data_IF_086016887085
#
_entry.id   IF_086016887085
#
_cell.length_a   1.000
_cell.length_b   1.000
_cell.length_c   1.000
_cell.angle_alpha   90.00
_cell.angle_beta   90.00
_cell.angle_gamma   90.00
#
_symmetry.space_group_name_H-M   'P 1'
#
loop_
_entity.id
_entity.type
_entity.pdbx_description
1 polymer ?
#
# COMPACT_ATOMS: atom_id res chain seq x y z
N UNK A 1 19.45 -9.05 -1.75
CA UNK A 1 18.78 -7.56 -1.85
C UNK A 1 17.91 -7.45 -1.21
N UNK A 2 17.77 -7.33 0.44
CA UNK A 2 16.53 -7.20 1.02
C UNK A 2 15.52 -6.31 0.56
N UNK A 3 13.98 -6.54 1.13
CA UNK A 3 13.15 -5.16 0.53
C UNK A 3 13.24 -4.13 1.07
N UNK A 4 14.17 -4.34 2.07
CA UNK A 4 14.33 -3.08 2.73
C UNK A 4 15.91 -2.28 2.52
N UNK A 5 16.37 -3.10 2.53
CA UNK A 5 17.54 -2.16 1.49
C UNK A 5 17.35 -1.98 0.14
N UNK A 6 16.51 -2.67 -0.60
CA UNK A 6 15.96 -2.15 -1.56
C UNK A 6 14.80 -1.10 -1.78
N UNK A 7 14.25 -0.87 -0.74
CA UNK A 7 13.40 0.49 -0.50
C UNK A 7 14.64 1.91 -0.03
N UNK A 8 15.78 1.54 0.28
CA UNK A 8 16.32 2.66 0.73
C UNK A 8 17.20 2.72 -1.00
N UNK A 9 17.49 2.05 -1.65
CA UNK A 9 17.93 2.53 -2.50
C UNK A 9 16.86 3.02 -3.56
N UNK A 10 15.96 2.77 -3.93
CA UNK A 10 14.62 3.39 -4.35
C UNK A 10 14.16 4.43 -4.07
N UNK A 11 14.18 4.69 -2.87
CA UNK A 11 13.93 6.05 -2.30
C UNK A 11 14.87 7.12 -2.74
N UNK A 12 16.48 6.44 -2.78
CA UNK A 12 17.27 7.65 -2.41
C UNK A 12 17.69 7.69 -3.99
N UNK A 13 17.92 7.14 -4.96
CA UNK A 13 17.44 7.28 -6.78
C UNK A 13 16.30 7.88 -7.25
N UNK A 14 15.07 8.27 -6.30
CA UNK A 14 13.93 8.99 -6.94
C UNK A 14 13.26 9.51 -5.75
N UNK A 15 14.15 10.18 -5.00
CA UNK A 15 13.54 11.21 -3.74
C UNK A 15 13.47 12.42 -4.33
N UNK A 16 13.32 13.36 -5.51
CA UNK A 16 12.70 14.06 -6.08
C UNK A 16 11.21 13.77 -5.91
N UNK A 17 10.69 12.96 -6.64
CA UNK A 17 9.51 12.50 -7.54
C UNK A 17 8.75 12.24 -5.82
N UNK A 18 9.32 11.37 -4.74
CA UNK A 18 8.53 11.07 -4.11
C UNK A 18 7.99 11.90 -2.74
N UNK A 19 9.02 12.95 -2.90
CA UNK A 19 8.93 14.40 -2.21
C UNK A 19 7.54 14.95 -2.74
N UNK A 20 7.73 15.24 -4.46
CA UNK A 20 6.72 15.82 -5.14
C UNK A 20 5.34 15.19 -4.92
N UNK A 21 5.50 13.98 -4.66
CA UNK A 21 3.96 13.12 -4.42
C UNK A 21 3.46 13.06 -3.17
N UNK A 22 4.00 13.50 -2.25
CA UNK A 22 3.89 13.47 -0.58
C UNK A 22 3.49 15.24 -0.57
N UNK A 23 4.11 16.03 -1.38
CA UNK A 23 3.69 17.43 -1.31
C UNK A 23 2.18 17.20 -2.09
N UNK A 24 1.93 16.92 -2.73
CA UNK A 24 0.85 16.59 -3.69
C UNK A 24 -0.31 16.10 -3.28
N UNK A 25 0.36 14.85 -2.76
CA UNK A 25 -0.83 13.96 -2.74
C UNK A 25 -0.96 13.59 -0.81
N UNK A 26 -0.30 14.35 -0.08
CA UNK A 26 0.21 14.42 1.30
C UNK A 26 0.33 12.73 1.98
N UNK A 27 0.43 11.51 1.66
CA UNK A 27 1.17 10.47 1.26
C UNK A 27 2.42 10.42 1.97
N UNK A 28 2.99 9.99 3.10
CA UNK A 28 4.47 9.86 3.35
C UNK A 28 5.16 8.92 2.62
N UNK A 29 6.33 9.49 2.09
CA UNK A 29 7.08 8.57 1.00
C UNK A 29 7.51 7.39 0.54
N UNK A 30 7.49 6.88 2.69
CA UNK A 30 8.29 5.96 3.17
C UNK A 30 7.03 4.72 2.91
N UNK A 31 5.55 5.49 2.42
CA UNK A 31 4.34 4.57 2.57
C UNK A 31 4.25 3.96 0.98
N UNK A 32 4.81 5.09 -0.18
CA UNK A 32 4.69 4.85 -1.06
C UNK A 32 5.29 3.66 -1.36
N UNK A 33 6.92 3.97 -1.46
CA UNK A 33 8.35 3.01 -1.41
C UNK A 33 7.74 1.88 -0.87
N UNK A 34 7.13 1.52 -0.02
CA UNK A 34 6.98 0.18 0.92
C UNK A 34 5.86 -0.73 0.10
N UNK A 35 4.88 -0.32 -0.60
CA UNK A 35 3.83 -0.57 -1.01
C UNK A 35 4.26 -0.89 -2.60
N UNK A 36 5.01 -0.22 -3.11
CA UNK A 36 5.85 -0.70 -4.33
C UNK A 36 6.94 -1.97 -4.02
N UNK A 37 7.65 -2.06 -2.90
CA UNK A 37 8.11 -2.97 -2.41
C UNK A 37 7.34 -4.08 -2.14
N UNK A 38 6.44 -4.54 -1.60
CA UNK A 38 5.26 -5.36 -1.09
C UNK A 38 4.91 -5.53 -2.62
N UNK A 39 4.25 -5.23 -3.39
CA UNK A 39 4.11 -5.31 -4.41
C UNK A 39 4.93 -5.92 -5.61
N UNK A 40 5.83 -5.82 -5.74
CA UNK A 40 6.87 -6.01 -6.92
C UNK A 40 8.34 -6.18 -6.31
N UNK A 41 8.53 -5.98 -5.58
CA UNK A 41 10.20 -5.80 -5.03
C UNK A 41 10.97 -4.75 -6.19
N UNK A 42 9.90 -3.40 -6.16
CA UNK A 42 10.62 -2.70 -6.94
C UNK A 42 11.18 -2.58 -8.51
N UNK A 43 9.72 -3.49 -8.83
CA UNK A 43 9.93 -4.01 -10.37
C UNK A 43 10.38 -5.22 -10.61
N UNK A 44 10.87 -5.57 -9.46
CA UNK A 44 12.10 -7.30 -9.76
C UNK A 44 10.49 -8.13 -10.31
N UNK A 45 9.24 -8.24 -9.63
CA UNK A 45 8.51 -9.27 -9.93
C UNK A 45 7.50 -8.64 -10.05
N UNK A 46 6.62 -8.49 -11.46
CA UNK A 46 5.76 -7.78 -12.18
C UNK A 46 4.83 -9.04 -12.38
N UNK A 47 5.19 -9.88 -12.66
CA UNK A 47 4.23 -10.87 -13.20
C UNK A 47 4.97 -11.41 -14.95
N UNK A 48 4.74 -12.44 -15.34
CA UNK A 48 5.15 -13.06 -16.76
C UNK A 48 3.54 -13.81 -17.49
N UNK A 49 2.52 -13.87 -17.03
CA UNK A 49 1.28 -14.19 -17.40
C UNK A 49 0.73 -13.00 -18.64
N UNK A 50 0.13 -13.14 -19.79
CA UNK A 50 -0.25 -12.22 -20.39
C UNK A 50 -1.76 -12.02 -19.55
N UNK A 51 -2.11 -10.94 -19.27
CA UNK A 51 -3.16 -10.22 -18.51
C UNK A 51 -4.29 -10.62 -19.21
N UNK A 52 -4.39 -10.62 -20.35
CA UNK A 52 -6.08 -11.32 -21.15
C UNK A 52 -6.55 -12.41 -20.81
N UNK A 53 -5.61 -13.61 -20.45
CA UNK A 53 -5.58 -14.96 -20.80
C UNK A 53 -5.79 -14.93 -18.77
N UNK A 54 -5.06 -14.52 -18.16
CA UNK A 54 -5.63 -14.73 -16.90
C UNK A 54 -6.74 -14.04 -16.50
N UNK A 55 -7.31 -12.78 -16.91
CA UNK A 55 -8.68 -12.12 -16.46
C UNK A 55 -9.54 -13.13 -17.81
N UNK A 56 -9.31 -13.98 -18.34
CA UNK A 56 -10.72 -14.76 -19.09
C UNK A 56 -10.35 -16.15 -18.30
N UNK A 57 -9.49 -16.92 -18.00
CA UNK A 57 -9.44 -17.92 -17.28
C UNK A 57 -9.94 -17.49 -15.86
N UNK A 58 -9.94 -16.59 -14.91
CA UNK A 58 -10.37 -16.39 -14.07
C UNK A 58 -12.25 -15.43 -14.09
N UNK A 59 -12.41 -15.04 -15.39
CA UNK A 59 -13.62 -14.67 -15.73
C UNK A 59 -14.53 -15.68 -15.92
N UNK A 60 -14.03 -16.51 -16.93
CA UNK A 60 -14.84 -17.90 -17.01
C UNK A 60 -14.77 -19.37 -16.86
N UNK A 61 -13.85 -19.70 -16.20
CA UNK A 61 -13.56 -20.90 -16.01
C UNK A 61 -13.77 -20.95 -13.96
N UNK A 62 -13.95 -19.42 -13.33
CA UNK A 62 -13.91 -19.84 -12.01
C UNK A 62 -15.43 -18.63 -11.71
N UNK A 63 -16.12 -19.07 -11.47
CA UNK A 63 -17.61 -19.24 -10.93
C UNK A 63 -17.91 -18.09 -9.76
N UNK A 64 -16.76 -18.26 -8.56
CA UNK A 64 -16.96 -17.54 -7.34
C UNK A 64 -16.52 -15.80 -7.51
N UNK A 65 -15.85 -15.67 -8.56
CA UNK A 65 -15.65 -14.26 -8.90
C UNK A 65 -15.63 -14.03 -10.40
N UNK A 66 -15.94 -14.71 -11.01
CA UNK A 66 -16.29 -14.82 -12.63
C UNK A 66 -16.76 -13.21 -12.91
N UNK A 67 -17.79 -12.39 -12.61
CA UNK A 67 -18.33 -11.36 -12.36
C UNK A 67 -17.32 -9.93 -12.36
N UNK A 68 -16.77 -10.55 -11.46
CA UNK A 68 -15.74 -9.19 -11.20
C UNK A 68 -14.56 -9.42 -12.33
N UNK A 69 -14.38 -10.42 -12.75
CA UNK A 69 -12.55 -10.57 -13.19
C UNK A 69 -13.76 -10.28 -14.86
N UNK A 70 -14.64 -10.57 -15.28
CA UNK A 70 -15.25 -10.14 -16.15
C UNK A 70 -15.28 -8.88 -16.90
N UNK A 71 -15.68 -7.95 -15.05
CA UNK A 71 -15.50 -6.22 -15.46
C UNK A 71 -13.75 -5.93 -15.56
N UNK A 72 -12.91 -6.77 -14.63
CA UNK A 72 -11.79 -5.81 -15.24
C UNK A 72 -11.14 -6.27 -16.21
N UNK A 73 -11.62 -7.66 -16.82
CA UNK A 73 -11.52 -8.03 -18.82
C UNK A 73 -12.13 -6.79 -19.50
N UNK A 74 -12.86 -6.51 -19.20
CA UNK A 74 -13.49 -5.28 -20.27
C UNK A 74 -12.94 -3.80 -20.17
N UNK A 75 -12.38 -3.73 -18.42
CA UNK A 75 -11.29 -2.54 -18.15
C UNK A 75 -10.07 -2.14 -18.94
N UNK A 76 -9.74 -3.99 -19.15
CA UNK A 76 -8.45 -3.75 -19.71
C UNK A 76 -8.10 -3.78 -21.38
N UNK A 77 -9.32 -4.39 -21.75
CA UNK A 77 -9.71 -4.48 -23.30
C UNK A 77 -10.07 -2.74 -23.49
N UNK A 78 -10.27 -1.70 -22.80
CA UNK A 78 -10.48 -0.52 -22.83
C UNK A 78 -9.43 0.41 -22.58
N UNK A 79 -8.78 0.27 -21.23
CA UNK A 79 -7.71 0.25 -21.40
C UNK A 79 -6.19 0.66 -22.25
N UNK A 80 -5.98 -1.30 -23.31
CA UNK A 80 -5.24 -0.76 -23.70
C UNK A 80 -5.64 -0.43 -25.22
N UNK A 81 -7.17 -0.10 -25.30
CA UNK A 81 -7.10 0.79 -27.32
C UNK A 81 -6.84 2.41 -26.62
N UNK A 82 -7.12 2.75 -25.06
CA UNK A 82 -6.82 3.84 -24.98
C UNK A 82 -5.23 4.39 -24.89
N UNK A 83 -4.36 3.87 -24.61
CA UNK A 83 -3.16 3.58 -24.25
C UNK A 83 -2.52 2.97 -25.56
N UNK A 84 -2.96 2.89 -26.71
CA UNK A 84 -2.43 2.23 -27.99
C UNK A 84 -1.54 0.64 -27.59
N UNK A 85 -1.93 0.02 -26.59
CA UNK A 85 -1.10 -1.21 -26.26
C UNK A 85 -1.77 -2.13 -27.03
N UNK A 86 -0.64 -3.18 -27.31
CA UNK A 86 -1.35 -5.12 -27.93
C UNK A 86 -1.77 -5.19 -26.68
N UNK A 87 -3.14 -5.94 -26.68
CA UNK A 87 -4.04 -7.17 -25.53
C UNK A 87 -2.84 -7.98 -25.32
N UNK A 88 -2.53 -8.59 -26.42
CA UNK A 88 -2.20 -9.70 -25.99
C UNK A 88 -0.51 -9.76 -25.91
N UNK A 89 0.22 -8.67 -25.64
CA UNK A 89 1.57 -8.50 -25.33
C UNK A 89 2.04 -7.79 -23.78
N UNK A 90 0.59 -7.05 -23.71
CA UNK A 90 0.86 -6.85 -21.63
C UNK A 90 0.88 -8.43 -20.64
N UNK A 91 1.83 -7.91 -19.91
CA UNK A 91 2.15 -9.16 -18.94
C UNK A 91 1.84 -8.27 -17.53
N UNK A 92 1.64 -9.23 -16.91
CA UNK A 92 0.98 -9.27 -15.72
C UNK A 92 1.08 -10.43 -14.60
N UNK A 93 0.26 -9.79 -13.46
CA UNK A 93 0.40 -11.48 -12.05
C UNK A 93 -0.78 -12.42 -12.58
N UNK A 94 -0.97 -13.45 -12.28
CA UNK A 94 -1.78 -14.55 -12.39
C UNK A 94 -3.15 -14.08 -12.28
N UNK A 95 -3.43 -13.10 -11.47
CA UNK A 95 -5.03 -12.10 -11.20
C UNK A 95 -5.09 -11.03 -12.32
N UNK A 96 -4.13 -10.75 -13.08
CA UNK A 96 -4.15 -9.38 -14.16
C UNK A 96 -4.45 -8.24 -13.63
N UNK A 97 -3.41 -8.49 -12.52
CA UNK A 97 -2.39 -7.11 -12.11
C UNK A 97 -0.87 -6.50 -12.70
N UNK A 98 -1.54 -5.49 -13.15
CA UNK A 98 -0.59 -4.74 -14.08
C UNK A 98 0.88 -4.11 -13.41
N UNK A 99 1.63 -4.04 -13.72
CA UNK A 99 3.07 -3.09 -13.56
C UNK A 99 3.94 -2.81 -12.37
N UNK A 100 4.15 -2.05 -12.25
CA UNK A 100 5.22 -1.89 -10.75
C UNK A 100 3.86 -1.62 -9.75
N UNK A 101 2.88 -1.17 -9.60
CA UNK A 101 2.36 -1.22 -8.19
C UNK A 101 1.08 -2.07 -8.51
N UNK A 102 1.13 -3.12 -9.38
CA UNK A 102 0.12 -4.14 -9.46
C UNK A 102 -1.34 -4.08 -9.18
N UNK A 103 -1.62 -2.92 -10.43
CA UNK A 103 -2.84 -2.50 -10.21
C UNK A 103 -3.85 -3.10 -10.81
N UNK A 104 -4.93 -3.35 -10.71
CA UNK A 104 -6.06 -3.97 -11.59
C UNK A 104 -6.79 -2.99 -12.85
N UNK A 105 -7.09 -3.36 -13.65
CA UNK A 105 -7.33 -2.64 -14.97
C UNK A 105 -8.16 -0.91 -14.35
N UNK A 106 -9.31 -1.96 -13.84
CA UNK A 106 -9.99 -0.70 -13.05
C UNK A 106 -9.29 0.07 -12.03
N UNK A 107 -7.82 -0.19 -11.38
CA UNK A 107 -7.33 0.76 -10.75
C UNK A 107 -6.43 1.77 -11.45
N UNK A 108 -6.01 1.30 -12.44
CA UNK A 108 -5.26 1.54 -13.79
C UNK A 108 -6.16 3.08 -14.04
N UNK A 109 -7.00 2.62 -15.01
CA UNK A 109 -8.00 3.76 -15.54
C UNK A 109 -8.68 5.12 -14.69
N UNK A 110 -8.60 4.89 -13.59
CA UNK A 110 -8.74 5.58 -12.15
C UNK A 110 -7.99 5.96 -11.58
N UNK A 111 -7.22 5.34 -11.30
CA UNK A 111 -6.33 6.29 -10.51
C UNK A 111 -4.47 6.51 -10.98
N UNK A 112 -4.26 5.96 -12.11
CA UNK A 112 -3.05 5.93 -12.76
C UNK A 112 -2.52 7.61 -12.90
N UNK A 113 -1.81 7.64 -12.93
CA UNK A 113 -1.91 9.37 -13.46
C UNK A 113 -0.05 9.78 -14.24
N UNK A 114 -0.84 9.95 -15.18
CA UNK A 114 1.23 11.41 -15.80
C UNK A 114 1.38 12.05 -15.00
N UNK A 115 2.28 11.73 -14.81
CA UNK A 115 3.04 12.44 -12.92
C UNK A 115 4.42 13.45 -13.41
N UNK A 116 5.05 12.98 -14.98
CA UNK A 116 6.22 13.94 -15.16
C UNK A 116 5.59 14.56 -15.94
N UNK A 117 4.40 14.15 -16.69
CA UNK A 117 3.71 14.77 -17.41
C UNK A 117 4.16 15.37 -19.40
N UNK A 118 4.70 13.90 -19.57
CA UNK A 118 5.32 13.29 -21.20
C UNK A 118 4.14 13.20 -21.72
N UNK A 119 2.82 13.25 -21.36
CA UNK A 119 1.54 12.49 -22.04
C UNK A 119 0.78 11.47 -22.17
N UNK A 120 1.81 10.71 -21.59
CA UNK A 120 1.59 9.30 -21.70
C UNK A 120 1.36 8.50 -19.96
N UNK A 121 0.99 7.87 -19.83
CA UNK A 121 1.09 6.40 -18.65
C UNK A 121 1.48 5.57 -18.51
N UNK A 122 2.59 5.25 -17.74
CA UNK A 122 3.36 3.87 -17.55
C UNK A 122 3.64 3.62 -16.40
N UNK A 123 3.06 2.44 -16.52
CA UNK A 123 3.09 1.76 -14.71
C UNK A 123 4.19 0.54 -14.43
N UNK A 124 4.74 0.20 -15.97
CA UNK A 124 5.71 -0.65 -15.74
C UNK A 124 7.20 -0.25 -15.43
N UNK A 125 7.71 1.19 -16.52
CA UNK A 125 8.90 1.40 -16.79
C UNK A 125 8.91 3.09 -16.19
N UNK A 126 8.12 3.86 -16.15
CA UNK A 126 8.16 4.95 -15.97
C UNK A 126 7.97 5.39 -14.24
N UNK A 127 9.08 5.38 -13.54
CA UNK A 127 9.20 6.00 -11.88
C UNK A 127 8.21 6.62 -11.25
N UNK A 128 8.30 7.96 -12.27
CA UNK A 128 7.35 9.31 -11.70
C UNK A 128 5.96 8.85 -11.88
N UNK A 129 5.49 8.34 -12.72
CA UNK A 129 3.88 7.69 -13.14
C UNK A 129 3.59 6.68 -11.86
N UNK A 130 4.21 5.41 -11.62
CA UNK A 130 4.58 4.59 -10.79
C UNK A 130 4.38 5.36 -9.32
N UNK A 131 5.11 6.29 -9.06
CA UNK A 131 5.27 7.37 -7.61
C UNK A 131 4.13 7.60 -7.44
N UNK A 132 3.65 8.68 -8.76
CA UNK A 132 2.40 9.26 -8.57
C UNK A 132 1.13 8.30 -8.84
N UNK A 133 0.88 7.31 -8.98
CA UNK A 133 -0.22 6.79 -9.05
C UNK A 133 -0.46 6.12 -7.73
N UNK A 134 0.40 5.85 -6.93
CA UNK A 134 0.79 4.80 -5.43
C UNK A 134 0.08 6.34 -4.97
N UNK A 135 0.38 7.16 -4.69
CA UNK A 135 0.39 8.15 -3.70
C UNK A 135 -1.54 8.68 -4.05
N UNK A 136 -1.60 8.60 -5.64
CA UNK A 136 -2.90 9.57 -6.07
C UNK A 136 -4.20 7.85 -5.70
N UNK A 137 -3.50 6.73 -5.62
CA UNK A 137 -4.46 5.90 -5.24
C UNK A 137 -4.95 6.17 -3.50
N UNK A 138 -4.18 6.00 -2.67
CA UNK A 138 -3.80 6.00 -1.73
C UNK A 138 -4.79 7.61 -0.97
N UNK A 139 -4.60 9.02 -1.83
CA UNK A 139 -5.26 9.66 -1.48
C UNK A 139 -6.80 10.00 -1.78
N UNK A 140 -7.10 9.77 -3.04
CA UNK A 140 -8.68 8.88 -3.39
C UNK A 140 -9.16 8.29 -2.27
N UNK A 141 -8.62 7.28 -1.55
CA UNK A 141 -9.30 6.44 -0.81
C UNK A 141 -9.26 7.52 0.24
N UNK A 142 -8.52 8.45 0.66
CA UNK A 142 -9.05 9.76 1.72
C UNK A 142 -7.57 9.73 3.16
N UNK A 143 -6.30 8.65 2.41
CA UNK A 143 -5.23 9.70 3.14
C UNK A 143 -5.47 11.09 4.03
N UNK A 144 -4.94 10.49 4.99
CA UNK A 144 -5.13 12.29 5.87
C UNK A 144 -3.46 12.56 6.21
N UNK A 145 -3.05 13.49 5.51
CA UNK A 145 -1.50 13.80 6.09
C UNK A 145 -1.47 14.11 7.68
N UNK A 146 -0.58 13.64 8.24
CA UNK A 146 -0.15 13.64 9.47
C UNK A 146 -0.83 12.91 10.42
N UNK A 147 -1.88 12.05 9.73
CA UNK A 147 -2.13 11.45 10.98
C UNK A 147 -1.69 10.03 11.03
N UNK A 148 -1.37 9.28 12.46
CA UNK A 148 -0.85 8.31 12.67
C UNK A 148 -1.64 6.93 11.65
N UNK A 149 -1.03 5.84 11.38
CA UNK A 149 -1.56 5.35 10.52
C UNK A 149 -2.17 3.55 11.62
N UNK A 150 -1.06 3.25 12.74
CA UNK A 150 -1.63 2.37 13.43
C UNK A 150 -0.70 2.30 14.75
N UNK A 151 -1.33 2.31 15.77
CA UNK A 151 -0.52 2.43 17.19
C UNK A 151 -1.04 1.24 17.91
N UNK A 152 -0.03 0.47 18.57
CA UNK A 152 0.34 -0.52 19.94
C UNK A 152 -0.92 -0.20 20.86
N UNK A 153 -1.74 -1.11 21.58
CA UNK A 153 -2.74 -0.97 22.21
C UNK A 153 -2.24 -2.12 23.70
N UNK A 154 -2.47 -1.51 24.87
CA UNK A 154 -2.63 -1.94 25.84
C UNK A 154 -4.27 -2.77 26.57
N UNK A 155 -4.52 -3.70 26.58
CA UNK A 155 -5.98 -4.44 26.72
C UNK A 155 -5.73 -4.81 28.09
N UNK A 156 -6.92 -3.73 28.88
CA UNK A 156 -7.71 -4.81 30.45
C UNK A 156 -9.18 -5.12 30.30
N UNK A 157 -9.53 -6.26 31.22
CA UNK A 157 -10.83 -6.20 31.51
C UNK A 157 -11.47 -7.33 30.06
N UNK A 158 -12.43 -7.55 29.13
CA UNK A 158 -13.17 -8.22 28.55
C UNK A 158 -14.07 -7.33 27.81
N UNK A 159 -14.52 -6.07 28.05
CA UNK A 159 -15.27 -5.31 26.65
C UNK A 159 -14.69 -5.35 25.49
N UNK A 160 -13.33 -5.34 25.60
CA UNK A 160 -12.19 -5.00 24.47
C UNK A 160 -12.71 -5.92 23.66
N UNK A 161 -12.91 -7.18 23.48
CA UNK A 161 -13.40 -8.47 22.63
C UNK A 161 -14.42 -8.12 21.77
N UNK A 162 -15.52 -7.48 22.00
CA UNK A 162 -16.60 -6.91 20.98
C UNK A 162 -15.83 -5.69 19.72
N UNK A 163 -14.65 -5.07 20.34
CA UNK A 163 -14.50 -4.03 19.71
C UNK A 163 -13.57 -4.64 18.52
N UNK A 164 -12.46 -5.91 18.96
CA UNK A 164 -11.76 -6.96 18.21
C UNK A 164 -12.62 -7.45 16.97
N UNK A 165 -14.10 -8.10 17.78
CA UNK A 165 -15.24 -8.40 16.51
C UNK A 165 -15.60 -7.84 15.99
N UNK A 166 -15.46 -6.89 15.54
CA UNK A 166 -15.87 -5.71 14.59
C UNK A 166 -14.52 -5.36 13.51
N UNK A 167 -13.88 -5.98 14.08
CA UNK A 167 -12.62 -5.66 13.29
C UNK A 167 -11.73 -4.33 13.29
N UNK A 168 -10.46 -3.99 12.01
CA UNK A 168 -9.82 -3.03 11.72
C UNK A 168 -10.33 -1.70 11.21
N UNK A 169 -12.01 -1.86 10.77
CA UNK A 169 -12.25 -0.60 10.08
C UNK A 169 -12.79 0.24 11.31
N UNK A 170 -12.08 1.78 11.53
CA UNK A 170 -12.02 2.30 12.18
C UNK A 170 -13.92 2.53 12.60
N UNK A 171 -14.38 2.81 13.86
CA UNK A 171 -15.59 2.99 14.12
C UNK A 171 -15.96 3.20 15.38
N UNK A 172 -14.99 3.29 16.28
CA UNK A 172 -15.27 4.16 17.89
C UNK A 172 -14.13 5.22 17.38
N UNK A 173 -14.04 6.17 18.64
CA UNK A 173 -13.27 6.86 19.27
C UNK A 173 -12.17 6.67 19.77
N UNK A 174 -11.47 7.37 20.22
CA UNK A 174 -10.69 6.71 21.32
C UNK A 174 -10.65 7.02 22.76
N UNK A 175 -11.67 7.97 23.05
CA UNK A 175 -12.49 8.30 23.77
C UNK A 175 -13.27 7.60 23.98
N UNK A 176 -14.09 6.51 23.61
CA UNK A 176 -15.04 5.55 23.97
C UNK A 176 -14.61 4.06 24.17
N UNK A 177 -12.96 3.78 23.43
CA UNK A 177 -12.61 2.74 23.82
C UNK A 177 -11.72 2.73 25.17
N UNK A 178 -11.17 3.49 25.59
CA UNK A 178 -10.86 3.71 27.21
C UNK A 178 -11.52 2.85 28.04
N UNK A 179 -13.03 3.10 28.17
CA UNK A 179 -13.69 2.70 29.06
C UNK A 179 -13.74 1.50 29.16
N UNK A 180 -13.78 0.91 27.86
CA UNK A 180 -13.68 -0.74 27.83
C UNK A 180 -12.06 -1.56 27.56
N UNK A 181 -11.49 -0.90 27.96
CA UNK A 181 -10.29 -1.53 28.16
C UNK A 181 -8.83 -1.44 27.38
N UNK A 182 -9.43 -0.83 26.66
CA UNK A 182 -8.06 -0.50 25.03
C UNK A 182 -7.82 0.75 25.52
N UNK A 183 -6.26 0.81 25.73
CA UNK A 183 -5.64 1.93 26.03
C UNK A 183 -4.36 2.22 25.08
N UNK A 184 -4.47 3.02 24.29
CA UNK A 184 -2.94 3.21 23.26
C UNK A 184 -1.67 3.18 23.72
N UNK A 185 -0.50 3.18 23.77
CA UNK A 185 0.39 2.56 23.95
C UNK A 185 1.41 4.44 23.61
N UNK A 186 1.20 4.88 22.73
CA UNK A 186 1.47 6.21 22.61
C UNK A 186 0.52 7.14 22.64
N UNK A 187 0.79 8.52 22.66
CA UNK A 187 -0.44 10.06 23.18
C UNK A 187 -0.71 9.85 21.69
N UNK A 188 -1.79 10.06 21.21
CA UNK A 188 -2.59 10.62 20.32
C UNK A 188 -4.27 10.91 20.52
N UNK A 189 -4.68 11.61 19.50
CA UNK A 189 -5.61 12.57 20.17
C UNK A 189 -7.07 11.38 20.16
N UNK A 190 -7.79 12.38 21.35
CA UNK A 190 -8.62 10.76 21.50
C UNK A 190 -9.96 10.99 20.75
N UNK A 191 -10.11 11.84 19.92
CA UNK A 191 -11.17 11.98 18.96
C UNK A 191 -11.38 11.27 17.98
N UNK A 192 -10.17 10.67 17.68
CA UNK A 192 -9.55 10.00 16.65
C UNK A 192 -10.21 8.63 16.69
N UNK A 193 -10.88 8.29 15.37
CA UNK A 193 -11.84 6.81 14.74
C UNK A 193 -10.74 5.95 14.78
N UNK A 194 -10.94 4.34 15.19
CA UNK A 194 -10.08 3.57 15.13
C UNK A 194 -11.06 2.03 15.15
N UNK A 195 -10.42 0.96 14.50
CA UNK A 195 -10.69 0.04 14.89
C UNK A 195 -9.96 -0.41 16.07
N UNK A 196 -9.89 -1.97 16.67
CA UNK A 196 -9.31 -2.94 17.13
C UNK A 196 -8.81 -4.30 16.39
N UNK A 197 -7.66 -4.54 16.14
CA UNK A 197 -7.58 -5.70 15.60
C UNK A 197 -5.95 -6.85 16.56
N UNK A 198 -5.88 -8.13 16.29
CA UNK A 198 -4.59 -8.71 16.71
C UNK A 198 -4.29 -9.31 15.66
N UNK A 199 -2.57 -9.01 16.16
CA UNK A 199 -1.73 -9.78 15.68
C UNK A 199 -1.33 -11.05 16.60
N UNK A 200 -1.18 -12.52 15.49
CA UNK A 200 -0.75 -13.70 16.13
C UNK A 200 0.74 -13.60 16.51
N UNK A 201 1.29 -13.66 17.30
CA UNK A 201 3.04 -13.60 17.84
C UNK A 201 3.40 -15.09 18.55
N UNK A 202 4.53 -15.61 18.21
CA UNK A 202 5.31 -16.56 18.83
C UNK A 202 4.83 -17.05 20.23
N UNK A 203 4.41 -15.76 20.96
CA UNK A 203 3.73 -15.92 22.95
C UNK A 203 2.59 -15.51 22.81
N UNK A 204 1.84 -15.05 22.18
CA UNK A 204 0.46 -14.80 22.42
C UNK A 204 -0.15 -13.70 21.25
N UNK A 205 -0.64 -13.01 21.56
CA UNK A 205 -1.43 -11.93 20.42
C UNK A 205 -1.31 -10.38 20.63
N UNK A 206 -0.61 -9.48 20.22
CA UNK A 206 -0.73 -8.26 19.97
C UNK A 206 -1.98 -7.48 19.93
N UNK A 207 -2.32 -6.02 20.32
CA UNK A 207 -3.49 -5.48 19.91
C UNK A 207 -3.15 -4.14 19.27
N UNK A 208 -3.67 -4.14 18.57
CA UNK A 208 -3.26 -2.59 17.26
C UNK A 208 -4.79 -2.12 17.15
N UNK A 209 -4.57 -0.71 17.22
CA UNK A 209 -5.41 0.51 16.99
C UNK A 209 -5.02 0.60 15.72
N UNK A 210 -5.89 0.35 14.66
CA UNK A 210 -6.27 0.80 13.07
C UNK A 210 -6.97 1.75 12.83
N UNK A 211 -5.83 2.99 12.98
CA UNK A 211 -6.63 4.23 12.65
C UNK A 211 -7.19 4.47 10.91
N UNK A 212 -7.76 5.77 10.70
CA UNK A 212 -7.99 6.01 9.27
C UNK A 212 -6.93 5.61 7.99
N UNK A 213 -6.02 5.81 8.21
CA UNK A 213 -4.84 6.01 6.96
C UNK A 213 -4.50 4.41 6.78
N UNK A 214 -4.49 3.48 8.05
CA UNK A 214 -4.24 1.85 8.15
C UNK A 214 -5.53 1.63 7.30
N UNK A 215 -6.44 1.55 7.35
CA UNK A 215 -7.91 1.21 7.00
C UNK A 215 -7.55 1.70 5.24
N UNK A 216 -7.32 2.47 4.93
CA UNK A 216 -6.84 3.29 3.50
C UNK A 216 -5.81 2.03 2.84
N UNK A 217 -4.38 2.08 3.64
CA UNK A 217 -3.83 0.83 2.77
C UNK A 217 -4.03 -0.18 2.36
N UNK A 218 -5.24 -0.90 3.57
CA UNK A 218 -6.36 -1.77 3.17
C UNK A 218 -7.37 -1.84 2.14
N UNK A 219 -7.14 -0.45 1.36
CA UNK A 219 -8.13 -0.67 0.14
C UNK A 219 -7.62 -1.20 -1.35
N UNK A 220 -6.06 -1.23 -0.67
CA UNK A 220 -5.22 -1.59 -1.74
C UNK A 220 -4.83 -3.48 -2.08
N UNK A 221 -5.24 -3.97 -0.48
CA UNK A 221 -4.88 -5.07 -0.30
C UNK A 221 -6.51 -5.57 0.69
N UNK A 222 -7.41 -6.22 0.73
CA UNK A 222 -8.31 -6.13 2.06
C UNK A 222 -7.62 -7.29 3.04
N UNK A 223 -6.57 -7.04 3.60
CA UNK A 223 -5.83 -7.63 4.43
C UNK A 223 -5.34 -6.85 5.70
N UNK A 224 -5.26 -6.80 7.02
CA UNK A 224 -4.93 -6.57 7.88
C UNK A 224 -3.30 -6.75 8.14
N UNK A 225 -3.13 -7.91 7.64
CA UNK A 225 -1.89 -8.62 7.53
C UNK A 225 -0.94 -7.76 6.31
N UNK A 226 -1.44 -7.69 5.06
CA UNK A 226 -1.27 -6.63 4.36
C UNK A 226 -0.46 -4.72 4.78
N UNK A 227 -1.82 -4.88 4.97
CA UNK A 227 -1.27 -3.25 5.57
C UNK A 227 -0.16 -3.04 6.62
N UNK A 228 -0.03 -3.97 7.68
CA UNK A 228 1.09 -4.38 9.03
C UNK A 228 2.10 -4.63 7.82
N UNK A 229 2.29 -5.71 7.29
CA UNK A 229 3.46 -5.47 6.31
C UNK A 229 3.93 -4.82 5.56
N UNK A 230 3.50 -3.91 4.85
CA UNK A 230 3.32 -2.61 4.48
C UNK A 230 4.09 -1.52 5.21
N UNK A 231 3.43 -1.25 6.67
CA UNK A 231 3.56 -0.13 7.64
C UNK A 231 4.93 -0.68 8.24
N UNK A 232 5.49 -1.94 8.67
CA UNK A 232 6.16 -2.32 9.05
C UNK A 232 7.69 -2.36 8.23
N UNK A 233 7.43 -2.39 6.51
CA UNK A 233 8.46 -2.16 5.88
C UNK A 233 8.38 -0.71 5.43
N UNK A 234 7.70 -0.47 5.58
CA UNK A 234 8.04 1.20 5.42
C UNK A 234 9.20 1.94 7.06
N UNK A 235 8.81 1.69 7.92
CA UNK A 235 9.18 2.02 9.40
C UNK A 235 10.64 1.35 8.93
N UNK A 236 10.85 0.14 8.72
CA UNK A 236 11.92 -0.35 8.23
C UNK A 236 13.68 0.26 7.47
N UNK A 237 12.59 0.32 6.43
CA UNK A 237 13.25 1.54 5.04
C UNK A 237 13.65 3.00 6.03
N UNK A 238 12.84 3.43 6.52
CA UNK A 238 13.55 4.86 7.12
C UNK A 238 14.24 4.35 8.31
N UNK A 239 13.96 3.51 8.84
CA UNK A 239 15.20 3.46 10.28
C UNK A 239 16.87 2.79 9.18
N UNK A 240 16.64 2.11 7.77
CA UNK A 240 18.42 1.77 7.90
C UNK A 240 18.03 3.04 6.77
N UNK A 241 17.54 3.69 6.29
CA UNK A 241 17.87 4.84 5.45
C UNK A 241 18.84 5.90 6.70
N UNK A 242 17.93 6.20 7.76
CA UNK A 242 18.79 7.19 8.48
C UNK A 242 20.18 6.82 9.42
N UNK A 243 20.28 5.24 9.64
CA UNK A 243 21.02 4.62 9.59
C UNK A 243 22.85 4.62 8.94
N UNK A 244 22.53 4.95 7.65
CA UNK A 244 22.82 5.03 6.41
C UNK A 244 23.84 6.96 6.68
N UNK A 245 22.40 7.40 6.39
CA UNK A 245 23.02 9.07 6.90
C UNK A 245 23.17 9.24 7.87
N UNK A 246 23.36 8.99 9.04
CA UNK A 246 24.25 8.98 10.48
C UNK A 246 25.75 8.61 10.37
N UNK A 247 26.03 7.19 9.24
CA UNK A 247 27.19 7.16 9.51
C UNK A 247 28.29 7.79 8.59
N UNK A 248 29.45 8.22 9.90
CA UNK A 248 30.71 9.39 9.45
C UNK A 248 30.71 8.77 7.58
N UNK A 249 30.79 9.63 7.08
CA UNK A 249 31.91 9.29 5.68
C UNK A 249 33.29 9.00 5.95
N UNK A 250 33.95 7.81 5.93
CA UNK A 250 34.97 8.07 6.61
C UNK A 250 35.60 8.44 4.82
N UNK A 251 36.08 9.39 4.98
CA UNK A 251 37.37 10.36 4.15
C UNK A 251 37.73 9.05 3.46
N UNK A 252 38.09 8.72 2.76
CA UNK A 252 39.46 7.92 1.72
C UNK A 252 40.15 9.06 1.48
N UNK A 253 41.36 9.35 2.49
CA UNK A 253 42.55 9.79 2.35
C UNK A 253 43.66 8.88 1.56
N UNK A 254 43.61 9.03 0.26
CA UNK A 254 44.75 8.13 -0.27
C UNK A 254 45.14 8.56 -1.57
#
# INVERSE_FOLDING_TARGET
MSRTSGGVTFWNENAEQLKRARDIYGVPEEIIVAIIGVESIYGKRTGSFRVIDALYTLGFEMPERATYFRSEMEQFLLLTRENGLDPLAVKGSFAGAIGMPQFMPTSYRRFAVDFDSDGQIDLWENVPDIIGSVANYLHYFGWVAGQPIVVPARISGTEYKEIVEKGFKPHLTLEQMLPKGVEPTETIAPELVAGLFTLDIEQGEEYWLALNNFYVITRYNRSKNYAMAVYQLARAIVRERESVLAAPSVLMDR
#
